data_IF_651584658913
#
_entry.id   IF_651584658913
#
_cell.length_a   1.000
_cell.length_b   1.000
_cell.length_c   1.000
_cell.angle_alpha   90.00
_cell.angle_beta   90.00
_cell.angle_gamma   90.00
#
_symmetry.space_group_name_H-M   'P 1'
#
loop_
_entity.id
_entity.type
_entity.pdbx_description
1 polymer ?
#
# COMPACT_ATOMS: atom_id res chain seq x y z
N UNK A 1 14.13 -4.48 15.07
CA UNK A 1 12.94 -4.60 14.42
C UNK A 1 12.32 -5.12 13.52
N UNK A 2 11.77 -5.89 13.82
CA UNK A 2 11.30 -7.19 13.01
C UNK A 2 10.09 -6.68 11.76
N UNK A 3 10.26 -6.91 10.26
CA UNK A 3 9.58 -6.51 9.49
C UNK A 3 8.05 -7.18 9.65
N UNK A 4 6.82 -7.23 10.15
CA UNK A 4 6.21 -7.47 10.41
C UNK A 4 5.25 -7.44 9.06
N UNK A 5 5.23 -8.71 8.27
CA UNK A 5 4.46 -8.21 6.74
C UNK A 5 2.76 -8.37 6.82
N UNK A 6 2.04 -9.04 8.14
CA UNK A 6 0.74 -8.27 8.41
C UNK A 6 0.79 -6.66 9.03
N UNK A 7 1.71 -5.93 9.49
CA UNK A 7 1.41 -4.77 9.90
C UNK A 7 1.85 -4.02 8.43
N UNK A 8 2.60 -4.19 7.85
CA UNK A 8 2.74 -3.62 6.12
C UNK A 8 1.40 -3.93 5.64
N UNK A 9 0.57 -4.84 5.42
CA UNK A 9 -0.83 -5.26 4.90
C UNK A 9 -1.63 -4.59 5.56
N UNK A 10 -1.71 -4.07 6.90
CA UNK A 10 -3.19 -3.56 7.57
C UNK A 10 -2.79 -2.07 7.07
N UNK A 11 -1.60 -1.54 7.10
CA UNK A 11 -1.23 -0.36 6.79
C UNK A 11 -1.76 -0.02 5.55
N UNK A 12 -0.92 -0.84 4.50
CA UNK A 12 -1.61 -0.58 3.18
C UNK A 12 -3.05 -0.63 2.59
N UNK A 13 -3.73 -1.69 3.67
CA UNK A 13 -5.26 -1.59 3.23
C UNK A 13 -6.19 -0.22 3.46
N UNK A 14 -5.30 0.36 4.64
CA UNK A 14 -6.02 1.69 5.35
C UNK A 14 -5.32 2.82 4.51
N UNK A 15 -6.92 3.13 3.81
CA UNK A 15 -6.49 4.30 2.99
C UNK A 15 -5.70 5.46 3.93
N UNK A 16 -6.09 6.06 5.30
CA UNK A 16 -5.37 6.94 5.52
C UNK A 16 -3.95 6.90 5.39
N UNK A 17 -2.92 5.63 5.27
CA UNK A 17 -1.63 5.36 4.81
C UNK A 17 -0.94 5.99 3.44
N UNK A 18 -0.78 6.66 3.69
CA UNK A 18 0.64 7.05 2.46
C UNK A 18 1.78 6.02 1.96
N UNK A 19 1.79 5.44 0.52
CA UNK A 19 3.06 4.50 0.77
C UNK A 19 4.30 5.83 1.41
N UNK A 20 4.66 7.09 1.27
CA UNK A 20 5.41 7.35 1.74
C UNK A 20 5.71 7.38 3.69
N UNK A 21 4.50 7.25 3.98
CA UNK A 21 4.59 6.52 5.41
C UNK A 21 5.14 5.69 5.75
N UNK A 22 4.41 3.98 4.83
CA UNK A 22 5.21 3.13 4.94
C UNK A 22 6.37 3.08 4.32
N UNK A 23 7.21 3.91 3.91
CA UNK A 23 8.61 3.98 3.80
C UNK A 23 9.31 4.86 4.44
N UNK A 24 9.20 5.65 5.17
CA UNK A 24 9.48 6.55 6.51
C UNK A 24 9.45 4.88 7.91
N UNK A 25 8.40 4.24 8.02
CA UNK A 25 8.25 3.63 9.06
C UNK A 25 9.03 1.95 8.67
N UNK A 26 8.99 1.20 7.97
CA UNK A 26 9.42 0.22 7.12
C UNK A 26 10.64 0.13 6.25
N UNK A 27 10.92 1.56 5.60
CA UNK A 27 12.17 1.28 4.71
C UNK A 27 11.95 1.27 2.66
N UNK A 28 10.26 0.70 2.73
CA UNK A 28 10.05 -0.22 1.12
C UNK A 28 9.38 0.69 0.94
N UNK A 29 9.42 0.55 -0.44
CA UNK A 29 8.69 1.53 -1.45
C UNK A 29 7.43 1.15 -1.92
N UNK A 30 6.52 2.11 -2.91
CA UNK A 30 5.30 1.70 -3.69
C UNK A 30 5.92 0.44 -3.66
N UNK A 31 6.51 0.23 -5.06
CA UNK A 31 6.51 -0.90 -5.65
C UNK A 31 6.70 -2.78 -4.92
N UNK A 32 7.78 -2.54 -4.06
CA UNK A 32 7.52 -3.31 -2.70
C UNK A 32 6.06 -3.59 -1.95
N UNK A 33 5.63 -3.17 -1.69
CA UNK A 33 4.58 -2.36 -0.97
C UNK A 33 3.15 -3.14 -2.00
N UNK A 34 3.15 -2.95 -3.07
CA UNK A 34 2.59 -3.67 -4.73
C UNK A 34 3.06 -4.70 -4.56
N UNK A 35 3.92 -5.41 -4.76
CA UNK A 35 4.88 -6.92 -4.54
C UNK A 35 4.51 -7.86 -3.25
N UNK A 36 4.11 -7.26 -1.94
CA UNK A 36 3.59 -7.80 -0.95
C UNK A 36 2.45 -7.92 -1.07
N UNK A 37 1.21 -7.17 -1.30
CA UNK A 37 -0.02 -7.08 -1.58
C UNK A 37 -0.35 -8.23 -2.49
N UNK A 38 0.25 -8.61 -3.61
CA UNK A 38 -0.03 -9.57 -4.77
C UNK A 38 0.05 -10.81 -4.65
N UNK A 39 1.46 -10.95 -3.38
CA UNK A 39 1.46 -12.29 -2.78
C UNK A 39 0.72 -12.99 -2.06
N UNK A 40 0.24 -11.51 -1.13
CA UNK A 40 -0.31 -11.71 0.26
C UNK A 40 -1.92 -11.82 -0.20
N UNK A 41 -2.30 -10.92 -1.37
CA UNK A 41 -3.87 -11.41 -1.44
C UNK A 41 -4.23 -11.96 -2.17
N UNK A 42 -5.69 -12.68 -2.21
CA UNK A 42 -6.08 -13.13 -3.45
C UNK A 42 -6.21 -12.55 -4.34
N UNK A 43 -6.60 -12.98 -5.76
CA UNK A 43 -6.21 -12.08 -7.15
C UNK A 43 -7.34 -10.91 -6.98
N UNK A 44 -8.63 -11.28 -6.81
CA UNK A 44 -9.91 -10.60 -6.86
C UNK A 44 -9.11 -9.29 -5.49
N UNK A 45 -8.57 -9.56 -4.43
CA UNK A 45 -8.78 -8.45 -3.43
C UNK A 45 -7.73 -7.38 -3.54
N UNK A 46 -6.99 -8.26 -4.45
CA UNK A 46 -5.56 -7.50 -5.06
C UNK A 46 -6.46 -6.32 -6.31
N UNK A 47 -6.88 -6.79 -6.89
CA UNK A 47 -7.94 -6.39 -8.44
C UNK A 47 -8.50 -5.27 -7.33
N UNK A 48 -8.98 -5.21 -5.98
CA UNK A 48 -10.11 -4.13 -5.70
C UNK A 48 -9.51 -3.32 -4.44
N UNK A 49 -8.05 -3.67 -4.05
CA UNK A 49 -7.15 -2.70 -3.30
C UNK A 49 -6.52 -1.58 -4.41
N UNK A 50 -5.94 -2.13 -6.00
CA UNK A 50 -5.68 -1.63 -6.81
C UNK A 50 -6.49 -0.64 -7.54
N UNK A 51 -7.83 -0.78 -7.66
CA UNK A 51 -8.64 0.66 -8.14
C UNK A 51 -8.67 1.39 -6.81
N UNK A 52 -8.83 1.25 -5.14
CA UNK A 52 -8.70 2.35 -4.60
C UNK A 52 -7.44 2.79 -4.48
N UNK A 53 -6.02 2.26 -4.83
CA UNK A 53 -4.95 2.84 -5.03
C UNK A 53 -5.30 3.77 -5.48
N UNK A 54 -5.21 3.79 -6.74
CA UNK A 54 -5.34 4.36 -8.26
C UNK A 54 -6.28 5.36 -7.95
N UNK A 55 -7.62 5.35 -7.12
CA UNK A 55 -8.62 6.44 -6.86
C UNK A 55 -7.57 7.57 -6.16
N UNK A 56 -6.98 7.28 -4.73
CA UNK A 56 -6.51 8.07 -3.70
C UNK A 56 -4.98 8.60 -4.23
N UNK A 57 -4.63 7.45 -5.53
CA UNK A 57 -3.74 8.54 -6.02
C UNK A 57 -3.54 9.53 -6.87
N UNK A 58 -4.77 9.44 -7.88
CA UNK A 58 -5.50 10.30 -8.30
C UNK A 58 -5.68 11.59 -7.66
N UNK A 59 -6.50 11.58 -6.49
CA UNK A 59 -6.79 13.03 -5.54
C UNK A 59 -5.41 13.09 -5.15
N UNK A 60 -4.18 12.57 -4.67
CA UNK A 60 -2.86 13.41 -4.34
C UNK A 60 -2.06 14.44 -5.43
N UNK A 61 -2.52 13.96 -6.72
CA UNK A 61 -2.08 14.50 -8.12
C UNK A 61 -2.63 16.14 -7.64
N UNK A 62 -4.06 16.39 -7.19
CA UNK A 62 -4.36 17.72 -7.14
C UNK A 62 -4.37 18.55 -6.77
N UNK A 63 -2.94 17.93 -4.94
CA UNK A 63 -2.85 18.95 -4.12
C UNK A 63 -0.89 19.80 -4.73
N UNK A 64 -0.76 19.79 -5.77
CA UNK A 64 0.30 20.95 -5.97
C UNK A 64 0.11 22.41 -6.88
#
# INVERSE_FOLDING_TARGET
MTLDVNDIIEMALCDHTSFAQTKAQYGIGEDEVKKLMRQNLKPGSYRAWRRRVRVFSDRRAKYK
#
